data_IF_896528864714
#
_entry.id   IF_896528864714
#
_cell.length_a   1.000
_cell.length_b   1.000
_cell.length_c   1.000
_cell.angle_alpha   90.00
_cell.angle_beta   90.00
_cell.angle_gamma   90.00
#
_symmetry.space_group_name_H-M   'P 1'
#
loop_
_entity.id
_entity.type
_entity.pdbx_description
1 polymer ?
#
# COMPACT_ATOMS: atom_id res chain seq x y z
N UNK A 1 -10.28 -0.10 16.34
CA UNK A 1 -10.56 -1.08 15.34
C UNK A 1 -9.56 -1.63 15.20
N UNK A 2 -9.89 -3.19 15.24
CA UNK A 2 -8.42 -4.27 15.05
C UNK A 2 -7.87 -3.90 13.70
N UNK A 3 -8.47 -3.28 12.67
CA UNK A 3 -7.42 -3.30 11.30
C UNK A 3 -6.33 -2.13 11.52
N UNK A 4 -6.00 -1.13 12.85
CA UNK A 4 -4.81 -0.59 13.26
C UNK A 4 -4.02 -1.20 14.16
N UNK A 5 -4.56 -2.55 14.34
CA UNK A 5 -3.29 -3.39 15.28
C UNK A 5 -2.68 -4.07 14.26
N UNK A 6 -3.69 -4.66 13.10
CA UNK A 6 -2.60 -5.60 11.83
C UNK A 6 -1.26 -4.65 11.34
N UNK A 7 -1.74 -3.43 10.75
CA UNK A 7 -0.93 -2.55 10.29
C UNK A 7 0.55 -2.02 11.64
N UNK A 8 0.01 -1.71 12.39
CA UNK A 8 0.87 -1.31 13.94
C UNK A 8 2.01 -2.09 14.21
N UNK A 9 1.13 -3.68 14.26
CA UNK A 9 2.42 -5.26 14.12
C UNK A 9 3.42 -5.24 13.52
N UNK A 10 2.74 -5.10 12.36
CA UNK A 10 3.42 -4.98 10.81
C UNK A 10 4.59 -4.10 10.54
N UNK A 11 4.24 -2.82 11.33
CA UNK A 11 5.07 -1.57 11.31
C UNK A 11 6.36 -2.10 12.37
N UNK A 12 6.14 -3.14 13.42
CA UNK A 12 6.75 -3.12 14.58
C UNK A 12 7.76 -4.05 13.89
N UNK A 13 7.43 -4.67 13.48
CA UNK A 13 7.86 -5.95 12.68
C UNK A 13 9.38 -5.55 11.54
N UNK A 14 8.68 -4.59 11.12
CA UNK A 14 9.37 -4.19 9.73
C UNK A 14 10.66 -2.97 10.73
N UNK A 15 10.07 -2.17 11.43
CA UNK A 15 11.22 -1.38 12.17
C UNK A 15 12.07 -2.29 13.38
N UNK A 16 12.09 -3.28 13.45
CA UNK A 16 13.01 -4.42 14.41
C UNK A 16 13.79 -4.89 13.27
N UNK A 17 12.72 -5.93 11.85
CA UNK A 17 13.29 -6.79 11.34
C UNK A 17 14.47 -6.05 10.25
N UNK A 18 14.39 -4.69 9.64
CA UNK A 18 15.33 -4.15 9.07
C UNK A 18 16.84 -3.65 9.42
N UNK A 19 17.05 -3.87 11.07
CA UNK A 19 18.32 -3.57 11.81
C UNK A 19 18.81 -5.03 12.62
N UNK A 20 17.31 -6.02 13.23
CA UNK A 20 17.67 -6.86 13.40
C UNK A 20 17.04 -8.20 12.97
N UNK A 21 17.22 -9.03 12.03
CA UNK A 21 16.02 -9.72 11.33
C UNK A 21 15.73 -11.16 12.13
N UNK A 22 16.94 -11.65 12.78
CA UNK A 22 16.83 -12.13 13.79
C UNK A 22 16.11 -12.28 14.90
N UNK A 23 15.74 -11.31 15.47
CA UNK A 23 15.83 -10.59 17.01
C UNK A 23 14.12 -11.43 17.30
N UNK A 24 13.92 -12.05 18.15
CA UNK A 24 13.09 -13.11 18.92
C UNK A 24 11.61 -12.05 18.71
N UNK A 25 11.59 -10.23 19.12
CA UNK A 25 10.58 -9.73 18.81
C UNK A 25 10.18 -9.41 17.17
N UNK A 26 10.84 -9.42 16.57
CA UNK A 26 10.88 -9.27 14.63
C UNK A 26 9.92 -10.56 14.35
N UNK A 27 9.69 -11.73 15.01
CA UNK A 27 8.85 -12.91 14.81
C UNK A 27 7.90 -13.08 15.74
N UNK A 28 7.75 -12.08 16.97
CA UNK A 28 6.68 -11.96 17.65
C UNK A 28 5.49 -10.82 17.20
N UNK A 29 6.09 -9.39 16.64
CA UNK A 29 4.82 -8.91 15.96
C UNK A 29 4.37 -9.35 14.64
N UNK A 30 5.72 -10.07 13.64
CA UNK A 30 4.94 -10.55 12.47
C UNK A 30 3.76 -11.27 12.73
N UNK A 31 4.19 -12.39 13.88
CA UNK A 31 3.03 -13.24 14.51
C UNK A 31 1.83 -12.82 14.70
N UNK A 32 2.45 -11.71 15.55
CA UNK A 32 0.62 -10.76 16.19
C UNK A 32 0.04 -9.77 14.93
N UNK A 33 0.89 -9.19 13.80
CA UNK A 33 0.19 -8.99 12.52
C UNK A 33 -0.20 -10.27 11.99
N UNK A 34 -0.28 -10.99 12.01
CA UNK A 34 -0.70 -13.13 11.06
C UNK A 34 -2.06 -12.81 11.94
N UNK A 35 -1.80 -13.23 13.12
CA UNK A 35 -3.25 -13.21 13.75
C UNK A 35 -4.48 -12.49 13.96
N UNK A 36 -3.88 -11.02 14.39
CA UNK A 36 -4.78 -9.94 14.37
C UNK A 36 -5.21 -9.68 12.71
N UNK A 37 -4.70 -10.42 12.05
CA UNK A 37 -5.21 -10.36 10.39
C UNK A 37 -6.46 -10.90 9.99
N UNK A 38 -5.91 -12.60 11.02
CA UNK A 38 -6.93 -13.38 10.88
C UNK A 38 -8.27 -13.46 11.76
N UNK A 39 -7.77 -12.39 12.71
CA UNK A 39 -9.10 -12.61 13.17
C UNK A 39 -9.92 -11.10 13.09
N UNK A 40 -9.28 -10.29 12.30
CA UNK A 40 -9.80 -8.98 11.66
C UNK A 40 -10.74 -9.63 10.59
N UNK A 41 -10.47 -10.24 9.33
CA UNK A 41 -10.91 -10.72 8.28
C UNK A 41 -12.12 -11.45 8.55
N UNK A 42 -11.55 -12.39 9.79
CA UNK A 42 -12.88 -13.60 10.23
C UNK A 42 -14.07 -12.53 10.83
N UNK A 43 -14.18 -10.98 11.08
CA UNK A 43 -14.70 -10.35 11.54
C UNK A 43 -16.13 -10.30 10.44
N UNK A 44 -17.58 -10.85 11.14
CA UNK A 44 -18.76 -10.35 10.18
C UNK A 44 -18.81 -9.12 9.51
N UNK A 45 -18.30 -8.15 10.49
CA UNK A 45 -18.40 -6.93 10.16
C UNK A 45 -18.07 -6.28 9.06
N UNK A 46 -17.04 -6.89 8.20
CA UNK A 46 -16.32 -6.62 7.31
C UNK A 46 -17.22 -7.62 6.15
N UNK A 47 -18.18 -8.00 6.15
CA UNK A 47 -18.75 -8.87 5.44
C UNK A 47 -19.82 -7.95 4.66
N UNK A 48 -19.99 -7.77 3.02
CA UNK A 48 -20.74 -7.16 2.19
C UNK A 48 -22.39 -7.74 2.64
N UNK A 49 -23.19 -7.22 3.02
CA UNK A 49 -24.46 -7.25 2.68
C UNK A 49 -25.18 -7.09 1.16
N UNK A 50 -25.36 -8.18 0.44
CA UNK A 50 -25.75 -8.19 -0.93
C UNK A 50 -27.49 -7.56 -1.17
N UNK A 51 -27.91 -7.65 0.10
CA UNK A 51 -29.35 -7.15 -0.24
C UNK A 51 -29.18 -5.46 0.05
N UNK A 52 -27.89 -4.99 1.02
CA UNK A 52 -27.78 -3.38 0.98
C UNK A 52 -27.26 -3.04 -0.32
N UNK A 53 -26.48 -3.80 -0.31
CA UNK A 53 -25.32 -3.58 -2.10
C UNK A 53 -26.61 -3.28 -3.44
N UNK A 54 -27.51 -4.49 -3.45
CA UNK A 54 -28.80 -4.20 -4.50
C UNK A 54 -29.47 -2.63 -4.27
N UNK A 55 -30.37 -2.37 -3.04
CA UNK A 55 -30.69 -1.85 -2.73
C UNK A 55 -30.37 -0.26 -2.36
N UNK A 56 -29.64 0.08 -1.86
CA UNK A 56 -28.91 1.25 -1.32
C UNK A 56 -28.62 2.21 -2.76
N UNK A 57 -29.79 2.92 -3.21
CA UNK A 57 -29.35 4.14 -3.54
C UNK A 57 -28.44 4.82 -2.87
N UNK A 58 -27.84 5.30 -3.49
CA UNK A 58 -26.62 6.41 -2.91
C UNK A 58 -27.26 7.01 -2.55
N UNK A 59 -26.48 7.11 -0.61
CA UNK A 59 -27.12 8.75 -0.23
C UNK A 59 -25.52 9.38 0.64
N UNK A 60 -25.51 10.20 -0.20
CA UNK A 60 -24.06 11.53 0.13
C UNK A 60 -23.73 10.79 1.86
N UNK A 61 -22.91 10.52 2.20
CA UNK A 61 -22.62 11.01 3.85
C UNK A 61 -22.82 8.85 4.48
N UNK A 62 -23.55 8.56 4.13
CA UNK A 62 -24.04 7.07 4.48
C UNK A 62 -22.86 6.36 3.83
N UNK A 63 -21.55 5.38 4.36
CA UNK A 63 -21.02 3.95 3.94
C UNK A 63 -21.35 4.10 2.16
N UNK A 64 -19.92 3.37 2.50
CA UNK A 64 -19.99 2.64 0.99
C UNK A 64 -20.85 1.89 0.46
N UNK A 65 -21.04 1.01 -0.56
CA UNK A 65 -22.14 0.06 -0.78
C UNK A 65 -22.27 -0.87 -0.53
N UNK A 66 -23.35 -1.39 0.29
CA UNK A 66 -23.28 -2.93 0.88
C UNK A 66 -22.64 -3.18 2.19
N UNK A 67 -22.04 -2.46 2.80
CA UNK A 67 -21.22 -2.72 3.95
C UNK A 67 -22.18 -2.64 5.32
N UNK A 68 -22.20 -3.57 6.12
CA UNK A 68 -23.17 -3.86 7.12
C UNK A 68 -23.27 -3.13 8.32
N UNK A 69 -22.11 -2.07 8.36
CA UNK A 69 -22.07 -1.52 9.43
C UNK A 69 -21.15 0.24 9.57
N UNK A 70 -21.87 0.92 10.10
CA UNK A 70 -21.04 1.85 10.27
C UNK A 70 -20.46 2.46 10.73
N UNK A 71 -19.02 3.23 9.74
CA UNK A 71 -17.72 3.16 10.67
C UNK A 71 -17.09 1.89 10.55
N UNK A 72 -17.84 1.26 9.62
CA UNK A 72 -16.63 0.08 8.96
C UNK A 72 -16.96 0.09 7.53
N UNK A 73 -15.43 0.62 6.75
CA UNK A 73 -15.28 1.05 5.85
C UNK A 73 -14.53 0.07 4.94
N UNK A 74 -14.65 -0.10 3.50
CA UNK A 74 -14.13 -0.97 2.42
C UNK A 74 -12.59 -0.82 2.95
N UNK A 75 -12.14 0.32 3.35
CA UNK A 75 -11.27 0.82 2.95
C UNK A 75 -10.02 -0.19 4.26
N UNK A 76 -11.07 -0.35 5.70
CA UNK A 76 -10.52 -0.73 6.76
C UNK A 76 -10.08 -2.25 6.19
N UNK A 77 -10.83 -2.66 5.46
CA UNK A 77 -10.67 -4.00 5.30
C UNK A 77 -9.89 -3.94 4.11
N UNK A 78 -9.63 -3.67 3.46
CA UNK A 78 -8.44 -3.61 2.42
C UNK A 78 -7.24 -3.27 2.63
N UNK A 79 -7.19 -2.18 3.91
CA UNK A 79 -5.54 -1.85 4.73
C UNK A 79 -5.37 -3.50 5.17
N UNK A 80 -6.46 -4.13 5.98
CA UNK A 80 -6.11 -5.07 6.71
C UNK A 80 -5.87 -6.46 5.29
N UNK A 81 -6.62 -6.41 4.73
CA UNK A 81 -6.35 -7.31 3.67
C UNK A 81 -4.65 -7.22 3.16
N UNK A 82 -3.92 -5.96 2.65
CA UNK A 82 -3.22 -5.27 2.49
C UNK A 82 -1.56 -6.14 3.48
N UNK A 83 -2.21 -5.75 4.45
CA UNK A 83 -0.96 -5.99 5.77
C UNK A 83 -1.12 -7.37 5.67
N UNK A 84 -2.38 -7.78 5.70
CA UNK A 84 -2.19 -9.50 5.39
C UNK A 84 -1.31 -9.95 4.43
N UNK A 85 -1.80 -9.53 3.00
CA UNK A 85 -0.73 -9.93 2.36
C UNK A 85 0.48 -10.24 2.75
N UNK A 86 1.27 -8.81 3.06
CA UNK A 86 2.84 -8.77 3.23
C UNK A 86 3.40 -9.40 4.41
N UNK A 87 2.27 -9.62 5.66
CA UNK A 87 3.17 -10.36 6.67
C UNK A 87 2.99 -11.59 6.57
N UNK A 88 2.28 -12.17 5.65
CA UNK A 88 2.31 -13.86 5.60
C UNK A 88 3.16 -13.71 4.29
N UNK A 89 3.36 -13.39 2.92
CA UNK A 89 4.51 -13.64 2.53
C UNK A 89 5.78 -13.54 3.15
N UNK A 90 6.18 -12.51 3.96
CA UNK A 90 7.15 -12.71 4.87
C UNK A 90 7.24 -13.50 5.95
N UNK A 91 6.53 -14.14 6.06
CA UNK A 91 6.23 -15.11 7.26
C UNK A 91 6.44 -16.53 6.46
N UNK A 92 5.89 -16.52 5.20
CA UNK A 92 6.03 -17.98 4.64
C UNK A 92 7.49 -17.75 3.62
N UNK A 93 8.15 -16.73 3.22
CA UNK A 93 8.86 -17.03 2.21
C UNK A 93 8.77 -17.07 1.18
N UNK A 94 7.32 -16.56 0.95
CA UNK A 94 6.07 -16.74 -0.44
C UNK A 94 6.70 -14.85 -1.49
N UNK A 95 5.60 -15.83 -2.33
CA UNK A 95 5.33 -14.97 -3.65
C UNK A 95 4.25 -14.18 -2.74
N UNK A 96 3.81 -12.80 -3.13
CA UNK A 96 2.33 -12.50 -2.62
C UNK A 96 1.27 -12.66 -3.44
N UNK A 97 0.48 -12.94 -2.96
CA UNK A 97 -1.27 -13.08 -3.64
C UNK A 97 -1.62 -11.67 -3.75
N UNK A 98 -1.23 -11.87 -5.59
CA UNK A 98 -1.52 -10.78 -6.36
C UNK A 98 -3.19 -10.64 -6.18
N UNK A 99 -4.47 -11.79 -6.13
CA UNK A 99 -5.84 -11.55 -5.92
C UNK A 99 -6.24 -10.53 -4.41
N UNK A 100 -5.45 -10.82 -3.48
CA UNK A 100 -5.92 -10.41 -2.29
C UNK A 100 -5.30 -9.12 -2.12
N UNK A 101 -4.06 -8.63 -3.04
CA UNK A 101 -3.83 -7.02 -3.10
C UNK A 101 -5.00 -6.56 -4.05
N UNK A 102 -5.20 -6.93 -4.87
CA UNK A 102 -5.92 -6.23 -6.21
C UNK A 102 -7.57 -6.02 -5.50
N UNK A 103 -8.17 -6.74 -4.99
CA UNK A 103 -8.89 -6.51 -4.12
C UNK A 103 -8.96 -5.18 -2.70
N UNK A 104 -7.82 -4.82 -2.29
CA UNK A 104 -7.39 -4.24 -1.30
C UNK A 104 -7.27 -3.29 -2.10
N UNK A 105 -6.34 -3.03 -3.38
CA UNK A 105 -6.50 -1.44 -3.85
C UNK A 105 -7.61 -1.34 -4.38
N UNK A 106 -8.64 -2.07 -4.94
CA UNK A 106 -10.02 -1.70 -5.28
C UNK A 106 -10.96 -0.78 -3.87
N UNK A 107 -11.09 -2.01 -3.04
CA UNK A 107 -11.31 -1.21 -1.49
C UNK A 107 -10.91 -0.10 -0.67
N UNK A 108 -10.09 0.08 -1.25
CA UNK A 108 -8.92 1.27 -0.75
C UNK A 108 -9.05 2.26 -1.65
N UNK A 109 -9.22 1.86 -3.03
CA UNK A 109 -9.67 3.54 -3.94
C UNK A 109 -11.10 3.96 -3.60
N UNK A 110 -11.66 2.86 -3.70
CA UNK A 110 -13.23 3.15 -3.31
C UNK A 110 -13.74 3.99 -2.20
N UNK A 111 -13.08 3.91 -0.69
CA UNK A 111 -13.26 4.75 0.15
C UNK A 111 -12.45 5.74 0.04
N UNK A 112 -11.23 5.97 -0.77
CA UNK A 112 -10.53 7.53 -1.01
C UNK A 112 -11.29 8.09 -1.92
N UNK A 113 -12.36 8.08 -2.57
CA UNK A 113 -12.91 8.32 -3.60
C UNK A 113 -14.68 8.69 -2.53
N UNK A 114 -14.94 8.09 -2.28
CA UNK A 114 -15.91 8.25 -1.17
C UNK A 114 -16.37 9.24 -0.43
N UNK A 115 -15.06 9.72 0.00
CA UNK A 115 -15.42 10.50 1.26
C UNK A 115 -15.30 11.94 1.18
N UNK A 116 -16.92 12.14 0.52
CA UNK A 116 -17.54 13.15 0.33
C UNK A 116 -16.55 14.20 -0.57
N UNK A 117 -17.23 14.62 -1.78
CA UNK A 117 -16.62 15.54 -2.60
C UNK A 117 -15.62 17.05 -1.65
N UNK A 118 -16.18 17.24 -0.38
CA UNK A 118 -15.63 17.97 0.61
C UNK A 118 -13.79 17.87 1.06
N UNK A 119 -13.42 16.52 0.71
CA UNK A 119 -11.93 17.06 0.94
C UNK A 119 -11.05 15.99 0.42
N UNK A 120 -10.94 16.10 -1.09
CA UNK A 120 -9.62 15.86 -1.43
C UNK A 120 -8.60 16.07 -1.25
N UNK A 121 -8.16 15.58 0.07
CA UNK A 121 -7.18 16.23 0.94
C UNK A 121 -5.97 15.39 0.39
N UNK A 122 -4.48 15.35 1.35
CA UNK A 122 -3.38 14.48 1.40
C UNK A 122 -3.50 13.07 1.74
N UNK A 123 -4.25 12.84 2.74
CA UNK A 123 -4.88 11.53 3.27
C UNK A 123 -5.70 10.23 2.22
N UNK A 124 -6.57 11.11 1.29
CA UNK A 124 -7.26 10.62 1.30
C UNK A 124 -6.49 10.63 -0.36
N UNK A 125 -5.38 11.53 -1.16
CA UNK A 125 -4.64 11.40 -2.14
C UNK A 125 -3.80 10.47 -1.68
N UNK A 126 -2.75 10.08 -0.53
CA UNK A 126 -2.05 9.02 -0.39
C UNK A 126 -2.41 7.73 -0.06
N UNK A 127 -3.43 7.45 0.19
CA UNK A 127 -4.58 6.34 0.35
C UNK A 127 -4.88 5.52 -1.64
N UNK A 128 -5.54 7.02 -1.89
CA UNK A 128 -5.38 6.55 -3.86
C UNK A 128 -3.89 6.40 -4.11
N UNK A 129 -2.70 6.87 -4.31
CA UNK A 129 -1.76 6.50 -4.47
C UNK A 129 -1.06 4.98 -4.06
N UNK A 130 -1.98 4.68 -2.51
CA UNK A 130 -1.00 3.66 -2.03
C UNK A 130 -2.05 2.60 -2.73
N UNK A 131 -2.92 2.33 -3.21
CA UNK A 131 -4.13 1.53 -4.33
C UNK A 131 -2.80 1.37 -5.43
N UNK A 132 -2.29 2.01 -6.10
CA UNK A 132 -1.48 2.52 -7.43
C UNK A 132 -0.07 1.36 -7.33
N UNK A 133 0.52 1.98 -5.96
CA UNK A 133 1.50 0.74 -5.34
C UNK A 133 0.52 -0.54 -5.24
N UNK A 134 0.13 -1.17 -4.87
CA UNK A 134 -0.98 -2.54 -4.57
C UNK A 134 -0.70 -2.94 -5.88
N UNK A 135 -1.74 -2.22 -6.62
CA UNK A 135 -1.56 -2.99 -7.81
C UNK A 135 -0.25 -3.47 -8.75
N UNK A 136 1.20 -2.45 -9.18
CA UNK A 136 1.83 -2.85 -9.20
C UNK A 136 2.90 -3.69 -8.28
N UNK A 137 2.73 -3.96 -6.85
CA UNK A 137 3.51 -4.82 -5.92
C UNK A 137 2.09 -6.37 -6.81
N UNK A 138 1.19 -6.33 -6.78
CA UNK A 138 0.19 -7.28 -7.62
C UNK A 138 0.98 -7.68 -9.06
N UNK A 139 1.85 -7.23 -9.59
CA UNK A 139 2.40 -7.09 -10.92
C UNK A 139 1.25 -6.43 -11.90
N UNK A 140 -0.19 -5.75 -11.80
CA UNK A 140 -0.67 -5.33 -12.28
C UNK A 140 -0.49 -4.10 -12.76
N UNK A 141 0.62 -3.34 -13.68
CA UNK A 141 1.09 -2.52 -14.32
C UNK A 141 -0.13 -1.30 -15.27
N UNK A 142 -0.79 -2.47 -15.74
CA UNK A 142 -2.17 -2.04 -16.30
C UNK A 142 -3.10 -0.89 -15.20
N UNK A 143 -3.28 -2.02 -14.22
CA UNK A 143 -4.57 -0.99 -13.50
C UNK A 143 -4.05 -0.12 -12.87
N UNK A 144 -2.45 -0.18 -12.47
CA UNK A 144 -1.66 0.99 -11.77
C UNK A 144 -1.96 1.96 -12.45
N UNK A 145 -1.83 1.79 -13.75
CA UNK A 145 -1.96 3.05 -15.10
C UNK A 145 -3.47 3.78 -14.94
N UNK A 146 -4.22 2.40 -15.09
CA UNK A 146 -5.23 3.09 -15.70
C UNK A 146 -6.12 3.69 -14.28
N UNK A 147 -5.94 3.57 -12.80
CA UNK A 147 -6.09 4.12 -11.41
C UNK A 147 -5.50 6.21 -12.14
N UNK A 148 -4.10 6.20 -12.33
CA UNK A 148 -3.15 7.25 -12.84
C UNK A 148 -4.28 7.90 -13.65
N UNK A 149 -4.40 7.12 -14.66
CA UNK A 149 -4.81 7.90 -15.58
C UNK A 149 -6.82 8.25 -15.44
N UNK A 150 -7.48 7.59 -15.07
CA UNK A 150 -8.92 8.05 -15.06
C UNK A 150 -9.36 8.66 -14.02
N UNK A 151 -8.53 8.70 -12.78
CA UNK A 151 -8.58 9.82 -11.95
C UNK A 151 -8.67 11.18 -12.22
N UNK A 152 -10.15 11.83 -11.97
CA UNK A 152 -9.93 13.21 -12.62
C UNK A 152 -9.92 14.10 -11.62
N UNK A 153 -9.27 14.07 -10.02
CA UNK A 153 -8.90 14.57 -9.29
C UNK A 153 -7.39 15.11 -9.41
N UNK A 154 -7.15 16.33 -9.14
CA UNK A 154 -6.13 16.64 -8.74
C UNK A 154 -5.08 16.79 -7.81
N UNK A 155 -4.10 15.98 -7.60
CA UNK A 155 -3.23 15.61 -6.60
C UNK A 155 -2.23 16.82 -6.09
N UNK A 156 -2.80 17.94 -5.14
CA UNK A 156 -2.30 19.05 -5.18
C UNK A 156 -1.17 18.74 -4.11
N UNK A 157 -1.62 17.97 -2.81
CA UNK A 157 -1.01 17.66 -1.85
C UNK A 157 0.71 16.62 -1.78
N UNK A 158 0.15 15.58 -2.96
CA UNK A 158 1.04 14.33 -2.98
C UNK A 158 1.44 14.42 -4.58
N UNK A 159 1.72 15.60 -5.54
CA UNK A 159 1.80 15.34 -6.64
C UNK A 159 3.08 14.82 -7.08
N UNK A 160 4.45 15.63 -6.56
CA UNK A 160 5.43 14.15 -6.25
C UNK A 160 5.90 12.95 -6.47
N UNK A 161 4.74 12.95 -5.50
CA UNK A 161 4.64 10.87 -5.71
C UNK A 161 3.86 10.77 -6.53
N UNK A 162 2.75 10.91 -7.03
CA UNK A 162 1.93 10.80 -7.97
C UNK A 162 2.54 10.76 -9.32
N UNK A 163 3.26 11.49 -9.95
CA UNK A 163 4.15 11.84 -11.01
C UNK A 163 5.52 10.91 -10.65
N UNK A 164 6.16 10.58 -9.66
CA UNK A 164 7.02 9.11 -9.64
C UNK A 164 6.30 8.44 -10.34
N UNK A 165 4.91 7.77 -9.36
CA UNK A 165 4.76 6.89 -9.66
C UNK A 165 4.07 6.42 -10.91
N UNK A 166 3.65 7.71 -11.50
CA UNK A 166 2.98 7.74 -13.35
C UNK A 166 4.63 7.28 -13.95
N UNK A 167 5.67 7.88 -13.51
CA UNK A 167 7.03 7.81 -14.63
C UNK A 167 7.07 6.27 -14.22
N UNK A 168 7.64 5.54 -13.06
CA UNK A 168 7.67 4.15 -12.63
C UNK A 168 7.02 3.38 -13.55
N UNK A 169 5.44 3.78 -13.34
CA UNK A 169 4.68 3.17 -14.10
C UNK A 169 4.76 3.01 -15.97
N UNK A 170 5.09 4.08 -16.27
CA UNK A 170 5.83 3.99 -17.72
C UNK A 170 6.95 3.82 -17.67
N UNK A 171 8.05 3.70 -17.58
CA UNK A 171 9.37 2.67 -17.36
C UNK A 171 9.27 1.39 -17.59
N UNK A 172 8.53 1.06 -16.71
CA UNK A 172 7.82 -0.40 -16.51
C UNK A 172 7.24 -1.45 -17.77
N UNK A 173 5.87 -0.54 -18.32
CA UNK A 173 5.27 -0.54 -19.41
C UNK A 173 6.17 -0.48 -20.59
N UNK A 174 6.88 0.12 -20.74
CA UNK A 174 8.04 0.61 -21.26
C UNK A 174 9.05 -0.93 -22.00
N UNK A 175 9.77 -1.18 -20.74
CA UNK A 175 10.36 -2.05 -20.35
C UNK A 175 10.28 -3.63 -20.99
N UNK A 176 9.13 -3.80 -20.45
CA UNK A 176 8.04 -5.07 -20.93
C UNK A 176 8.81 -6.04 -19.69
N UNK A 177 9.47 -7.22 -20.47
CA UNK A 177 10.42 -8.10 -20.34
C UNK A 177 11.76 -7.89 -20.44
N UNK A 178 12.29 -6.48 -20.50
CA UNK A 178 14.15 -6.31 -19.90
C UNK A 178 13.73 -5.45 -19.17
N UNK A 179 14.94 -5.71 -18.88
CA UNK A 179 15.73 -4.36 -17.41
C UNK A 179 15.31 -2.92 -17.70
N UNK A 180 14.86 -2.84 -16.97
CA UNK A 180 14.91 -0.83 -17.14
C UNK A 180 15.73 -0.16 -17.53
N UNK A 181 15.86 0.87 -18.04
CA UNK A 181 16.78 2.47 -18.50
C UNK A 181 17.06 2.50 -16.98
N UNK A 182 18.61 2.62 -17.39
CA UNK A 182 19.40 3.16 -16.05
C UNK A 182 18.68 4.76 -15.85
N UNK A 183 18.39 5.37 -16.43
CA UNK A 183 17.76 6.61 -15.92
C UNK A 183 16.36 6.14 -14.81
N UNK A 184 15.77 5.07 -15.35
CA UNK A 184 14.39 5.07 -14.74
C UNK A 184 14.85 4.29 -13.35
N UNK A 185 16.05 3.47 -13.13
CA UNK A 185 16.86 2.99 -12.13
C UNK A 185 17.24 3.97 -10.95
N UNK A 186 18.06 4.90 -12.03
CA UNK A 186 18.60 5.90 -10.79
C UNK A 186 17.17 6.87 -10.15
N UNK A 187 16.10 7.25 -11.33
CA UNK A 187 14.57 7.62 -10.67
C UNK A 187 14.26 7.35 -9.62
N UNK A 188 14.37 5.82 -9.46
CA UNK A 188 13.91 4.64 -8.41
C UNK A 188 14.55 4.52 -7.25
N UNK A 189 15.49 4.98 -7.38
CA UNK A 189 16.82 4.91 -6.23
C UNK A 189 16.79 6.18 -5.84
N UNK A 190 17.05 6.72 -5.94
CA UNK A 190 16.81 8.27 -5.65
C UNK A 190 15.44 8.60 -4.39
N UNK A 191 14.38 8.53 -5.51
CA UNK A 191 13.02 8.45 -4.38
C UNK A 191 13.09 7.14 -3.64
N UNK A 192 13.53 6.34 -3.38
CA UNK A 192 13.45 5.47 -2.29
C UNK A 192 14.65 5.67 -1.48
N UNK A 193 15.69 6.01 -1.55
CA UNK A 193 16.88 6.96 -0.93
C UNK A 193 15.98 8.09 -0.10
N UNK A 194 15.58 8.57 -0.34
CA UNK A 194 14.50 9.41 0.39
C UNK A 194 13.70 9.28 1.04
N UNK A 195 12.87 8.53 0.91
CA UNK A 195 11.89 7.46 1.52
C UNK A 195 12.62 6.53 2.90
N UNK A 196 14.00 6.12 2.55
CA UNK A 196 14.66 4.92 3.54
C UNK A 196 14.93 6.27 4.40
N UNK A 197 15.43 7.00 4.52
CA UNK A 197 16.28 8.10 4.76
C UNK A 197 15.69 8.42 6.52
N UNK A 198 16.02 7.98 7.24
CA UNK A 198 15.53 8.37 9.05
C UNK A 198 15.39 9.66 9.52
N UNK A 199 15.90 10.61 8.77
CA UNK A 199 16.07 11.62 9.02
C UNK A 199 14.73 12.67 8.16
N UNK A 200 13.87 12.19 7.32
CA UNK A 200 12.28 11.99 6.63
C UNK A 200 11.04 12.59 8.22
N UNK A 201 11.58 12.08 9.70
CA UNK A 201 10.99 12.41 10.31
C UNK A 201 10.35 13.64 10.63
N UNK A 202 9.27 13.55 9.99
CA UNK A 202 7.90 15.08 9.77
C UNK A 202 8.21 15.99 9.10
N UNK A 203 8.13 16.02 7.80
CA UNK A 203 7.71 16.51 7.03
C UNK A 203 6.39 17.42 7.18
N UNK A 204 6.17 18.52 7.14
CA UNK A 204 5.29 19.23 7.60
C UNK A 204 3.81 19.00 6.75
N UNK A 205 2.74 18.56 7.32
CA UNK A 205 1.39 17.85 6.77
C UNK A 205 0.72 18.69 5.94
N UNK A 206 1.12 20.08 5.79
CA UNK A 206 0.60 21.62 5.04
C UNK A 206 1.79 22.16 4.05
N UNK A 207 2.68 20.82 3.36
CA UNK A 207 3.63 21.83 2.73
C UNK A 207 3.31 21.74 1.38
N UNK A 208 3.14 22.96 0.53
CA UNK A 208 2.09 23.34 -0.48
C UNK A 208 2.92 22.32 -1.92
N UNK A 209 4.42 21.85 -1.39
CA UNK A 209 5.45 21.62 -2.54
C UNK A 209 5.29 20.14 -2.98
N UNK A 210 3.72 19.44 -2.63
CA UNK A 210 3.34 18.41 -2.89
C UNK A 210 3.67 17.17 -2.52
N UNK A 211 4.83 17.58 -1.77
CA UNK A 211 5.32 16.19 -1.00
C UNK A 211 4.66 15.25 0.15
N UNK A 212 3.72 15.66 0.78
CA UNK A 212 3.33 15.15 1.64
C UNK A 212 2.86 13.03 1.47
N UNK A 213 3.25 12.83 2.62
CA UNK A 213 2.92 11.38 2.61
C UNK A 213 2.38 11.18 3.90
N UNK A 214 0.96 10.72 3.70
CA UNK A 214 0.11 10.18 4.48
C UNK A 214 0.23 8.76 5.06
N UNK A 215 -0.19 7.73 6.03
CA UNK A 215 0.11 6.51 6.37
C UNK A 215 1.57 6.56 7.13
N UNK A 216 2.03 4.92 6.96
CA UNK A 216 3.16 4.07 7.76
C UNK A 216 3.99 5.00 7.03
N UNK A 217 5.07 5.40 7.45
CA UNK A 217 6.95 5.21 6.71
C UNK A 217 7.34 4.25 6.40
N UNK A 218 7.67 2.93 7.31
CA UNK A 218 7.84 1.79 7.34
C UNK A 218 7.39 0.96 6.19
N UNK A 219 5.58 1.08 6.50
CA UNK A 219 5.05 -0.01 5.38
C UNK A 219 5.05 0.81 3.88
N UNK A 220 5.47 1.93 3.89
CA UNK A 220 5.96 2.55 2.44
C UNK A 220 7.13 1.87 2.03
N UNK A 221 8.09 2.24 3.20
CA UNK A 221 9.47 1.83 2.59
C UNK A 221 9.24 0.20 2.37
N UNK A 222 8.81 -0.98 2.88
CA UNK A 222 8.47 -2.15 2.75
C UNK A 222 8.14 -2.37 0.75
N UNK A 223 6.67 -1.61 0.47
CA UNK A 223 6.39 -1.50 -0.48
C UNK A 223 7.26 -1.32 -1.89
N UNK A 224 8.06 0.17 -1.48
CA UNK A 224 9.31 0.16 -2.13
C UNK A 224 10.19 -0.61 -2.38
N UNK A 225 10.83 -1.33 -1.20
CA UNK A 225 11.46 -2.48 -1.05
C UNK A 225 11.27 -3.58 -2.15
N UNK A 226 9.97 -3.93 -2.26
CA UNK A 226 9.33 -4.65 -2.69
C UNK A 226 9.54 -4.88 -4.52
N UNK A 227 8.42 -3.69 -4.86
CA UNK A 227 8.94 -2.88 -6.06
C UNK A 227 10.70 -2.85 -6.59
N UNK A 228 11.07 -2.61 -5.87
CA UNK A 228 12.80 -2.53 -6.44
C UNK A 228 13.09 -4.16 -6.65
N UNK A 229 12.60 -4.70 -5.58
CA UNK A 229 13.42 -6.76 -5.97
C UNK A 229 12.48 -7.25 -7.17
N UNK A 230 11.14 -6.59 -7.46
CA UNK A 230 10.33 -7.29 -8.44
C UNK A 230 10.52 -6.31 -10.37
N UNK A 231 11.05 -5.12 -9.94
CA UNK A 231 11.07 -4.32 -11.01
C UNK A 231 12.40 -3.65 -11.63
N UNK A 232 13.06 -3.60 -10.34
CA UNK A 232 14.96 -3.33 -10.28
C UNK A 232 15.50 -4.46 -10.69
N UNK A 233 15.38 -5.13 -9.73
CA UNK A 233 16.53 -6.75 -9.25
C UNK A 233 15.94 -7.60 -10.34
N UNK A 234 14.59 -7.88 -10.77
CA UNK A 234 14.16 -8.71 -11.62
C UNK A 234 14.42 -9.67 -10.71
N UNK A 235 14.21 -10.16 -9.68
CA UNK A 235 14.26 -11.34 -8.71
C UNK A 235 12.66 -11.47 -8.50
N UNK A 236 12.78 -13.00 -8.04
CA UNK A 236 11.19 -13.17 -7.45
C UNK A 236 10.79 -13.20 -5.92
N UNK A 237 10.44 -12.86 -5.02
CA UNK A 237 9.90 -12.35 -3.97
C UNK A 237 9.85 -13.70 -3.29
N UNK A 238 9.88 -14.90 -3.17
CA UNK A 238 9.95 -16.49 -2.26
C UNK A 238 11.58 -16.25 -2.29
N UNK A 239 12.03 -16.97 -1.41
CA UNK A 239 13.27 -17.29 -0.89
C UNK A 239 14.57 -15.77 -0.78
N UNK A 240 13.65 -14.83 -1.25
CA UNK A 240 14.43 -13.29 -0.92
C UNK A 240 13.40 -12.19 -0.03
N UNK A 241 12.83 -12.51 0.79
CA UNK A 241 12.57 -11.51 1.67
C UNK A 241 13.40 -11.00 2.47
N UNK A 242 14.18 -11.70 2.94
CA UNK A 242 15.45 -10.75 3.59
C UNK A 242 16.24 -9.96 2.82
N UNK A 243 16.29 -9.90 1.45
CA UNK A 243 17.53 -9.09 0.69
C UNK A 243 16.45 -7.68 0.67
N UNK A 244 15.00 -7.70 0.29
CA UNK A 244 14.12 -7.61 0.52
C UNK A 244 13.97 -6.13 2.03
N UNK A 245 14.19 -6.46 2.85
CA UNK A 245 14.04 -5.86 4.37
C UNK A 245 15.53 -5.52 4.16
N UNK A 246 16.62 -5.96 4.04
CA UNK A 246 17.56 -5.66 3.91
C UNK A 246 17.82 -4.44 2.98
N UNK A 247 17.30 -4.29 2.04
CA UNK A 247 17.30 -3.17 0.68
C UNK A 247 16.63 -1.64 1.56
N UNK A 248 16.20 -2.24 2.44
CA UNK A 248 15.25 -0.84 3.36
C UNK A 248 16.95 0.03 4.24
N UNK A 249 17.66 -1.03 4.79
CA UNK A 249 18.97 -0.21 5.80
C UNK A 249 19.93 0.09 4.42
N UNK A 250 19.95 -0.26 3.70
CA UNK A 250 21.31 0.19 2.23
C UNK A 250 22.08 1.34 2.54
#
# INVERSE_FOLDING_TARGET
>A
MPSNAVEDDLVNFIFIAVVYPEHEYSKIFLNWANEAADRALADERFSIDPEADRTTKYVPGSGCRGWKVEGVYPGNHGETLAAACLSRAVRDDSELNAVDLLQAADEIAETALHGGTANWIYMSQSWYLRCVRLCLLAGRVDKAQFLLKNIRRKFKHTYVHQQWLQVLCNAIEAAGDSPLSSEAVEQFQAFFDEIRNPELRGMPSDNKDGTNLFGSINLLRLELAVLKQQYILRQPLDGNWRQVLESISE
#
